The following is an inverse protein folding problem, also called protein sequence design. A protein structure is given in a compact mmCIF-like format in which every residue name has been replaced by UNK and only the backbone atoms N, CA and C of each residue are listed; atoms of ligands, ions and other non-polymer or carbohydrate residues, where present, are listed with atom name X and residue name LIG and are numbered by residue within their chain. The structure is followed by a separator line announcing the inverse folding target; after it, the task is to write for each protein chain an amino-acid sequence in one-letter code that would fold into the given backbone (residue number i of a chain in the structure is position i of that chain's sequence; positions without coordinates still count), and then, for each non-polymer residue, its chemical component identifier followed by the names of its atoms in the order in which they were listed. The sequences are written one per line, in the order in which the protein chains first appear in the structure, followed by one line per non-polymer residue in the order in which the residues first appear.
data_IF_752011335243
#
_entry.id   IF_752011335243
#
_cell.length_a   1.000
_cell.length_b   1.000
_cell.length_c   1.000
_cell.angle_alpha   90.00
_cell.angle_beta   90.00
_cell.angle_gamma   90.00
#
_symmetry.space_group_name_H-M   'P 1'
#
loop_
_entity.id
_entity.type
_entity.pdbx_description
1 polymer ?
#
# COMPACT_ATOMS: atom_id res chain seq x y z
N UNK A 1 -1.56 -3.28 27.19
CA UNK A 1 -0.11 -4.78 26.33
C UNK A 1 0.62 -5.51 27.73
N UNK A 2 0.79 -4.48 28.49
CA UNK A 2 1.69 -5.63 29.77
C UNK A 2 0.85 -6.82 30.04
N UNK A 3 -0.27 -6.63 30.76
CA UNK A 3 -1.59 -6.90 31.04
C UNK A 3 -1.93 -7.95 29.96
N UNK A 4 -2.55 -7.99 29.35
CA UNK A 4 -2.21 -8.96 27.94
C UNK A 4 -1.34 -10.13 28.14
N UNK A 5 0.04 -9.42 28.11
CA UNK A 5 1.27 -10.76 27.94
C UNK A 5 0.98 -11.64 29.35
N UNK A 6 1.00 -10.86 30.77
CA UNK A 6 0.84 -11.12 31.66
C UNK A 6 -0.14 -12.26 32.14
N UNK A 7 -1.48 -12.15 31.36
CA UNK A 7 -2.62 -12.86 31.10
C UNK A 7 -2.72 -14.43 30.51
N UNK A 8 -1.77 -14.53 29.45
CA UNK A 8 -1.97 -15.65 28.70
C UNK A 8 -3.29 -15.68 27.38
N UNK A 9 -3.73 -14.92 27.31
CA UNK A 9 -4.65 -14.68 26.56
C UNK A 9 -4.34 -15.99 25.40
N UNK A 10 -5.35 -17.16 25.06
CA UNK A 10 -5.51 -17.84 23.81
C UNK A 10 -5.46 -16.79 22.18
N UNK A 11 -6.35 -15.79 22.66
CA UNK A 11 -6.57 -14.60 21.88
C UNK A 11 -6.53 -13.20 21.63
N UNK A 12 -5.92 -12.16 21.11
CA UNK A 12 -5.63 -10.84 21.59
C UNK A 12 -6.21 -10.13 20.12
N UNK A 13 -6.78 -9.24 20.85
CA UNK A 13 -7.81 -8.26 19.76
C UNK A 13 -7.11 -6.74 19.64
N UNK A 14 -6.56 -5.97 18.91
CA UNK A 14 -5.98 -4.87 18.41
C UNK A 14 -6.57 -4.19 17.99
N UNK A 15 -7.24 -2.99 18.29
CA UNK A 15 -8.07 -2.26 17.60
C UNK A 15 -7.22 -0.93 17.72
N UNK A 16 -6.84 -0.52 16.13
CA UNK A 16 -5.60 0.57 15.84
C UNK A 16 -5.12 1.09 16.51
N UNK A 17 -3.54 -0.49 17.05
CA UNK A 17 -2.77 -0.13 17.63
C UNK A 17 -1.82 0.75 17.70
N UNK A 18 -1.56 1.22 16.50
CA UNK A 18 -0.60 2.13 15.58
C UNK A 18 -0.90 3.63 14.94
N UNK A 19 -2.24 3.37 15.11
CA UNK A 19 -2.37 5.02 14.62
C UNK A 19 -1.62 6.62 14.90
N UNK A 20 -1.86 6.41 16.41
CA UNK A 20 -0.87 7.95 16.80
C UNK A 20 0.51 7.60 16.49
N UNK A 21 1.22 6.69 15.55
CA UNK A 21 2.59 7.11 15.23
C UNK A 21 2.80 7.31 14.21
N UNK A 22 4.04 7.54 13.93
CA UNK A 22 5.05 7.99 12.61
C UNK A 22 4.78 6.46 12.24
N UNK A 23 4.93 6.75 10.89
CA UNK A 23 5.52 5.53 9.90
C UNK A 23 6.44 4.58 10.53
N UNK A 24 8.12 5.15 10.74
CA UNK A 24 9.02 4.53 11.16
C UNK A 24 8.50 3.34 12.49
N UNK A 25 8.02 4.40 13.31
CA UNK A 25 7.55 3.73 14.58
C UNK A 25 6.61 2.41 14.66
N UNK A 26 5.99 2.73 13.62
CA UNK A 26 4.74 1.73 13.26
C UNK A 26 5.32 0.47 12.83
N UNK A 27 5.93 0.70 12.05
CA UNK A 27 7.26 -0.35 11.36
C UNK A 27 7.98 -1.10 13.09
N UNK A 28 8.43 -0.23 13.70
CA UNK A 28 8.96 -0.66 14.94
C UNK A 28 8.33 -1.48 16.15
N UNK A 29 7.07 -1.10 16.27
CA UNK A 29 5.86 -1.31 17.05
C UNK A 29 5.71 -2.76 16.70
N UNK A 30 4.88 -3.34 14.96
CA UNK A 30 4.77 -4.22 14.50
C UNK A 30 5.72 -5.15 14.74
N UNK A 31 6.85 -4.92 14.10
CA UNK A 31 8.16 -5.95 14.48
C UNK A 31 8.75 -6.18 15.87
N UNK A 32 8.28 -5.34 16.61
CA UNK A 32 8.35 -5.93 17.62
C UNK A 32 7.41 -6.72 18.63
N UNK A 33 6.01 -6.38 18.40
CA UNK A 33 5.19 -7.18 18.81
C UNK A 33 5.10 -8.46 18.59
N UNK A 34 4.97 -8.70 17.13
CA UNK A 34 5.76 -9.99 16.14
C UNK A 34 7.04 -10.36 16.44
N UNK A 35 8.17 -10.00 16.42
CA UNK A 35 9.27 -11.41 16.26
C UNK A 35 9.74 -11.46 17.72
N UNK A 36 9.48 -10.59 18.99
CA UNK A 36 9.52 -10.73 19.51
C UNK A 36 9.11 -12.08 20.88
N UNK A 37 9.70 -13.80 20.81
CA UNK A 37 8.95 -14.52 21.54
C UNK A 37 8.36 -14.57 22.59
N UNK A 38 8.33 -13.13 23.31
CA UNK A 38 7.61 -12.71 24.78
C UNK A 38 6.69 -11.72 24.52
N UNK A 39 6.21 -11.73 22.97
CA UNK A 39 4.87 -10.49 22.88
C UNK A 39 3.93 -11.53 22.46
N UNK A 40 3.42 -11.35 20.81
CA UNK A 40 2.60 -11.92 20.54
C UNK A 40 2.64 -13.47 19.60
N UNK A 41 3.99 -14.01 19.39
CA UNK A 41 4.70 -14.37 18.34
C UNK A 41 3.84 -15.82 18.95
N UNK A 42 3.10 -16.73 17.78
CA UNK A 42 2.58 -17.65 18.26
C UNK A 42 1.04 -17.72 19.15
N UNK A 43 1.03 -16.67 19.20
CA UNK A 43 -0.60 -16.23 19.60
C UNK A 43 -1.44 -15.75 18.28
N UNK A 44 -3.10 -15.96 18.82
CA UNK A 44 -3.80 -16.05 17.67
C UNK A 44 -4.20 -14.26 18.19
N UNK A 45 -4.08 -13.78 16.70
CA UNK A 45 -3.98 -12.20 17.28
C UNK A 45 -4.97 -11.31 15.52
N UNK A 46 -5.98 -10.74 15.92
CA UNK A 46 -6.99 -10.03 15.39
C UNK A 46 -6.53 -8.25 15.49
N UNK A 47 -5.87 -8.33 14.14
CA UNK A 47 -5.83 -6.62 14.32
C UNK A 47 -6.78 -6.15 13.30
N UNK A 48 -7.15 -5.12 13.59
CA UNK A 48 -8.09 -3.85 12.99
C UNK A 48 -7.85 -2.54 12.86
N UNK A 49 -7.31 -1.93 11.76
CA UNK A 49 -6.50 -0.64 11.63
C UNK A 49 -7.42 -0.22 10.14
N UNK A 50 -6.81 1.07 10.20
CA UNK A 50 -6.92 1.99 8.79
C UNK A 50 -6.04 2.02 8.22
N UNK A 51 -5.07 1.30 8.54
CA UNK A 51 -4.08 1.89 7.17
C UNK A 51 -3.39 0.84 6.99
N UNK A 52 -2.94 0.80 5.45
CA UNK A 52 -2.12 -0.06 4.63
C UNK A 52 -1.23 -0.35 5.06
N UNK A 53 0.10 1.01 5.59
CA UNK A 53 1.20 0.54 5.80
C UNK A 53 1.99 -0.64 6.57
N UNK A 54 1.49 -0.72 7.90
CA UNK A 54 1.68 -1.87 8.21
C UNK A 54 1.25 -3.21 7.67
N UNK A 55 0.27 -3.56 7.02
CA UNK A 55 -0.50 -4.61 6.20
C UNK A 55 0.69 -4.95 5.38
N UNK A 56 1.05 -3.87 4.15
CA UNK A 56 1.74 -4.18 2.82
C UNK A 56 3.35 -4.35 3.61
N UNK A 57 3.66 -3.78 4.95
CA UNK A 57 5.23 -4.26 5.01
C UNK A 57 4.92 -6.04 5.98
N UNK A 58 3.54 -6.49 6.69
CA UNK A 58 4.08 -7.68 6.62
C UNK A 58 3.79 -8.68 5.78
N UNK A 59 3.20 -8.37 4.55
CA UNK A 59 2.92 -9.10 3.53
C UNK A 59 4.14 -9.04 2.93
N UNK A 60 5.26 -8.39 2.62
CA UNK A 60 6.06 -8.14 1.67
C UNK A 60 7.42 -8.39 2.76
N UNK A 61 7.63 -8.25 3.19
CA UNK A 61 8.90 -8.00 3.90
C UNK A 61 9.41 -9.09 4.69
N UNK A 62 8.31 -9.75 5.05
CA UNK A 62 9.01 -11.26 6.22
C UNK A 62 8.38 -12.55 5.85
N UNK A 63 8.57 -12.65 4.77
CA UNK A 63 7.93 -14.35 4.39
C UNK A 63 9.11 -15.37 5.12
N UNK A 64 10.42 -15.18 5.42
CA UNK A 64 10.90 -15.71 6.43
C UNK A 64 10.91 -15.81 7.65
N UNK A 65 9.85 -14.71 8.55
CA UNK A 65 10.25 -14.51 9.75
C UNK A 65 8.82 -14.27 10.51
N UNK A 66 7.68 -14.48 9.68
CA UNK A 66 6.83 -14.54 10.32
C UNK A 66 5.74 -15.13 9.53
N UNK A 67 4.86 -16.29 10.09
CA UNK A 67 3.79 -16.87 9.54
C UNK A 67 3.04 -15.58 8.26
N UNK A 68 2.70 -16.03 7.50
CA UNK A 68 1.92 -15.20 6.54
C UNK A 68 0.75 -14.70 7.26
N UNK A 69 0.07 -13.61 7.36
CA UNK A 69 -0.86 -13.30 7.75
C UNK A 69 -2.63 -13.39 6.82
N UNK A 70 -3.54 -13.71 7.37
CA UNK A 70 -4.45 -13.58 7.10
C UNK A 70 -4.94 -11.98 6.76
N UNK A 71 -4.89 -11.20 5.98
CA UNK A 71 -5.32 -10.09 5.49
C UNK A 71 -6.11 -9.85 4.95
N UNK A 72 -7.58 -9.07 5.11
CA UNK A 72 -9.44 -8.41 4.40
C UNK A 72 -8.80 -6.62 4.54
N UNK A 73 -9.60 -6.60 3.07
CA UNK A 73 -10.41 -4.98 3.33
C UNK A 73 -11.57 -5.18 4.01
N UNK A 74 -12.04 -4.78 4.42
CA UNK A 74 -13.15 -4.42 5.10
C UNK A 74 -14.01 -3.20 4.04
N UNK A 75 -15.42 -3.23 3.56
CA UNK A 75 -15.59 -2.09 2.52
C UNK A 75 -17.01 -2.00 3.03
N UNK A 76 -17.62 -1.03 3.29
CA UNK A 76 -18.83 -0.45 3.43
C UNK A 76 -19.89 -0.20 2.15
N UNK A 77 -20.48 -0.30 1.28
CA UNK A 77 -21.08 0.03 -0.06
C UNK A 77 -22.26 0.16 0.19
N UNK A 78 -23.14 1.17 0.56
CA UNK A 78 -24.54 1.61 0.69
C UNK A 78 -24.81 0.68 2.05
N UNK A 79 -23.95 0.42 2.94
CA UNK A 79 -24.63 -0.49 3.99
C UNK A 79 -24.22 -1.92 4.12
N UNK A 80 -24.00 -2.56 2.52
CA UNK A 80 -23.73 -3.63 3.17
C UNK A 80 -21.95 -3.67 3.14
N UNK A 81 -21.90 -4.56 4.28
CA UNK A 81 -20.25 -5.04 4.43
C UNK A 81 -19.98 -6.40 3.57
N UNK A 82 -18.42 -5.80 3.06
CA UNK A 82 -18.05 -6.82 2.16
C UNK A 82 -16.73 -7.20 2.57
N UNK A 83 -15.97 -8.22 2.64
CA UNK A 83 -14.91 -8.70 2.94
C UNK A 83 -14.04 -8.96 1.67
N UNK A 84 -12.73 -8.26 1.21
CA UNK A 84 -11.64 -8.66 0.33
C UNK A 84 -10.84 -8.66 0.70
N UNK A 85 -10.35 -10.09 0.28
CA UNK A 85 -8.86 -10.69 0.89
C UNK A 85 -7.63 -9.68 -0.19
N UNK A 86 -7.01 -9.74 0.53
CA UNK A 86 -5.76 -8.52 0.46
C UNK A 86 -4.80 -9.85 0.14
N UNK A 87 -4.22 -10.35 -1.00
CA UNK A 87 -3.17 -11.12 -1.72
C UNK A 87 -2.60 -10.06 -1.66
N UNK A 88 -0.59 -10.76 -1.99
CA UNK A 88 0.36 -10.68 -1.71
C UNK A 88 0.64 -9.66 -2.92
N UNK A 89 0.27 -10.48 -4.19
CA UNK A 89 -0.11 -9.94 -5.82
C UNK A 89 -0.78 -8.47 -5.96
N UNK A 90 -1.67 -8.24 -5.06
CA UNK A 90 -2.43 -6.87 -5.03
C UNK A 90 -1.49 -6.01 -4.53
N UNK A 91 -0.74 -6.39 -3.90
CA UNK A 91 0.34 -5.18 -3.36
C UNK A 91 1.51 -4.93 -4.57
N UNK A 92 0.87 -3.67 -5.25
CA UNK A 92 1.69 -2.74 -6.34
C UNK A 92 2.77 -1.78 -5.19
N UNK A 93 3.60 -1.59 -6.24
CA UNK A 93 4.98 -0.23 -6.11
C UNK A 93 3.94 1.12 -6.82
N UNK A 94 4.18 2.24 -6.51
CA UNK A 94 3.33 3.30 -6.75
C UNK A 94 3.86 3.42 -8.42
N UNK A 95 5.29 3.06 -8.82
CA UNK A 95 5.88 2.88 -10.04
C UNK A 95 4.57 2.29 -11.44
N UNK A 96 4.25 0.81 -10.34
CA UNK A 96 3.55 0.11 -11.05
C UNK A 96 2.14 0.55 -11.22
N UNK A 97 1.81 0.88 -10.18
CA UNK A 97 0.39 1.73 -10.16
C UNK A 97 0.39 3.03 -11.33
N UNK A 98 1.31 3.45 -11.47
CA UNK A 98 1.24 4.93 -12.32
C UNK A 98 1.16 4.07 -14.02
N UNK A 99 2.55 3.40 -13.72
CA UNK A 99 1.99 2.44 -15.79
C UNK A 99 1.21 2.12 -15.87
N UNK A 100 0.50 1.22 -15.08
CA UNK A 100 -0.82 0.84 -15.31
C UNK A 100 -1.88 1.57 -15.62
N UNK A 101 -1.87 2.98 -14.51
CA UNK A 101 -2.99 3.85 -14.97
C UNK A 101 -2.47 5.05 -16.16
N UNK A 102 -1.49 5.01 -16.70
CA UNK A 102 -1.00 5.51 -17.76
C UNK A 102 -1.21 4.59 -19.06
N UNK A 103 -1.49 3.28 -19.27
CA UNK A 103 -1.89 2.39 -19.99
C UNK A 103 -2.85 2.00 -20.52
N UNK A 104 -4.34 2.15 -18.91
CA UNK A 104 -5.42 1.77 -19.18
C UNK A 104 -6.49 3.34 -19.33
N UNK A 105 -5.59 4.46 -19.27
CA UNK A 105 -6.30 5.47 -18.69
C UNK A 105 -6.44 6.20 -20.86
N UNK A 106 -8.01 6.18 -20.69
CA UNK A 106 -8.55 7.19 -22.19
C UNK A 106 -7.93 8.37 -22.40
N UNK A 107 -8.29 9.17 -21.38
CA UNK A 107 -7.85 10.36 -21.05
C UNK A 107 -6.56 10.96 -20.93
N UNK A 108 -5.96 11.76 -21.94
CA UNK A 108 -4.81 12.15 -21.58
C UNK A 108 -4.39 13.41 -20.80
N UNK A 109 -5.32 13.66 -20.10
CA UNK A 109 -5.21 14.43 -18.66
C UNK A 109 -4.80 13.44 -17.40
N UNK A 110 -5.93 12.58 -17.39
CA UNK A 110 -5.01 11.03 -16.68
C UNK A 110 -3.96 10.95 -17.14
N UNK A 111 -3.55 10.69 -18.05
CA UNK A 111 -2.02 10.26 -18.54
C UNK A 111 -1.14 10.91 -17.52
N UNK A 112 -1.31 12.38 -17.85
CA UNK A 112 -0.42 13.42 -17.68
C UNK A 112 -0.29 13.69 -16.27
N UNK A 113 -1.09 12.97 -15.38
CA UNK A 113 -1.58 13.41 -13.93
C UNK A 113 -0.47 11.99 -13.21
N UNK A 114 -0.70 10.80 -13.70
CA UNK A 114 0.29 9.58 -13.11
C UNK A 114 1.87 9.78 -13.52
N UNK A 115 2.04 10.51 -15.62
CA UNK A 115 3.28 10.63 -15.74
C UNK A 115 3.77 11.71 -14.48
N UNK A 116 3.47 12.48 -14.28
CA UNK A 116 3.77 13.51 -13.01
C UNK A 116 4.61 13.16 -12.03
N UNK A 117 3.26 12.03 -11.54
CA UNK A 117 3.50 11.43 -10.41
C UNK A 117 4.93 10.50 -10.39
N UNK A 118 4.62 9.49 -11.56
CA UNK A 118 5.81 8.83 -11.65
C UNK A 118 7.38 9.87 -11.80
N UNK A 119 7.34 10.56 -12.37
CA UNK A 119 8.36 11.74 -12.77
C UNK A 119 9.08 12.30 -11.18
N UNK A 120 7.86 12.54 -10.27
CA UNK A 120 8.23 13.18 -9.47
C UNK A 120 8.78 12.10 -8.23
N UNK A 121 8.71 10.45 -8.68
CA UNK A 121 9.37 9.49 -7.67
C UNK A 121 10.15 9.44 -8.16
N UNK A 122 10.16 9.29 -9.48
CA UNK A 122 11.62 8.68 -9.96
C UNK A 122 12.86 9.55 -10.06
N UNK A 123 12.80 10.68 -10.29
CA UNK A 123 13.83 12.00 -10.16
C UNK A 123 14.04 12.72 -9.34
N UNK A 124 15.22 13.18 -8.58
CA UNK A 124 15.68 13.88 -7.61
C UNK A 124 15.42 15.62 -8.52
N UNK A 125 15.05 16.47 -8.39
CA UNK A 125 14.97 17.95 -8.64
C UNK A 125 15.14 18.26 -10.53
N UNK A 126 13.42 19.15 -10.37
CA UNK A 126 13.66 19.77 -11.46
C UNK A 126 13.80 19.27 -13.27
N UNK A 127 12.33 18.56 -13.76
CA UNK A 127 12.59 19.42 -15.50
C UNK A 127 11.24 18.83 -15.80
N UNK A 128 9.79 18.84 -14.87
CA UNK A 128 8.86 18.15 -15.73
C UNK A 128 8.13 18.81 -16.58
N UNK A 129 8.47 19.90 -16.94
CA UNK A 129 7.93 21.28 -18.08
C UNK A 129 8.10 20.48 -19.44
N UNK A 130 9.25 20.05 -19.51
CA UNK A 130 9.76 19.85 -21.29
C UNK A 130 9.48 18.38 -21.46
N UNK A 131 9.00 17.63 -20.74
CA UNK A 131 8.84 15.87 -21.35
C UNK A 131 6.96 15.89 -21.68
N UNK A 132 6.45 16.63 -20.86
CA UNK A 132 4.81 16.75 -21.34
C UNK A 132 4.73 17.07 -22.77
N UNK A 133 5.39 18.56 -22.97
CA UNK A 133 5.82 19.25 -24.29
C UNK A 133 6.39 17.94 -25.65
N UNK A 134 7.12 17.27 -25.27
CA UNK A 134 8.03 15.64 -26.22
C UNK A 134 7.00 14.69 -26.46
N UNK A 135 6.04 14.44 -25.18
CA UNK A 135 4.69 13.52 -25.76
C UNK A 135 3.36 14.66 -26.63
N UNK A 136 3.14 15.32 -25.95
CA UNK A 136 2.31 15.83 -26.53
C UNK A 136 2.49 16.21 -28.12
N UNK A 137 3.92 16.58 -28.31
CA UNK A 137 4.51 16.88 -30.14
C UNK A 137 4.41 15.14 -30.81
N UNK A 138 4.23 14.16 -29.81
CA UNK A 138 4.56 13.13 -30.66
C UNK A 138 3.03 12.68 -31.02
N UNK A 139 2.09 12.90 -30.08
CA UNK A 139 0.39 12.33 -30.28
C UNK A 139 0.16 13.50 -31.65
N UNK A 140 0.77 14.94 -31.36
CA UNK A 140 0.01 15.60 -32.44
C UNK A 140 0.83 15.44 -34.36
N UNK A 141 1.70 14.49 -34.28
CA UNK A 141 2.62 14.17 -35.58
C UNK A 141 1.66 13.03 -36.01
N UNK A 142 0.60 12.00 -35.40
CA UNK A 142 -0.19 11.13 -35.61
C UNK A 142 -1.65 11.64 -36.16
N UNK A 143 -1.90 13.12 -36.05
CA UNK A 143 -3.42 13.38 -36.90
C UNK A 143 -3.39 13.91 -38.37
N UNK A 144 -2.44 14.33 -38.68
CA UNK A 144 -2.33 14.90 -39.96
C UNK A 144 -1.70 13.79 -41.39
N UNK A 145 -2.49 12.40 -41.82
CA UNK A 145 -2.16 11.84 -42.44
C UNK A 145 -3.92 11.29 -42.97
N UNK A 146 -4.98 11.97 -42.74
CA UNK A 146 -6.08 12.06 -43.52
C UNK A 146 -6.66 12.63 -43.99
N UNK A 147 -6.03 13.15 -45.80
CA UNK A 147 -6.76 14.20 -46.49
C UNK A 147 -6.08 14.50 -48.14
#
# INVERSE_FOLDING_TARGET
MYDAIKSKPDMIILDDPISSFDKNKKYAIIDMLFRKEKFLKGKTVLMLTHDFDPIVDMMLVHTDRFEAPFATFLENNNGLLSEKVILKENIKTFIDICNDNICASTSTLNKLVYLRRLYEITKKKYHGISIAFKYISQEGSTRDTFS
#
